data_IF_450077990310
#
_entry.id   IF_450077990310
#
_cell.length_a   1.000
_cell.length_b   1.000
_cell.length_c   1.000
_cell.angle_alpha   90.00
_cell.angle_beta   90.00
_cell.angle_gamma   90.00
#
_symmetry.space_group_name_H-M   'P 1'
#
loop_
_entity.id
_entity.type
_entity.pdbx_description
1 polymer ?
#
# COMPACT_ATOMS: atom_id res chain seq x y z
N UNK A 1 10.00 -11.21 4.86
CA UNK A 1 8.94 -12.18 5.71
C UNK A 1 7.91 -10.42 5.76
N UNK A 2 8.28 -9.45 5.83
CA UNK A 2 7.66 -8.18 6.52
C UNK A 2 6.64 -7.57 5.01
N UNK A 3 7.75 -8.08 3.66
CA UNK A 3 6.93 -7.26 2.58
C UNK A 3 5.82 -8.48 1.99
N UNK A 4 6.06 -9.59 2.31
CA UNK A 4 4.46 -10.81 1.89
C UNK A 4 3.75 -10.23 2.96
N UNK A 5 3.86 -10.19 4.18
CA UNK A 5 2.66 -9.56 4.82
C UNK A 5 1.94 -8.28 4.72
N UNK A 6 2.18 -7.33 4.39
CA UNK A 6 2.16 -5.85 3.29
C UNK A 6 1.10 -6.57 2.34
N UNK A 7 1.71 -7.77 1.47
CA UNK A 7 1.31 -7.98 0.14
C UNK A 7 -0.02 -8.22 0.20
N UNK A 8 -0.25 -9.39 1.64
CA UNK A 8 -1.21 -10.08 1.65
C UNK A 8 -2.53 -9.26 2.41
N UNK A 9 -1.90 -8.35 3.23
CA UNK A 9 -2.67 -7.20 4.03
C UNK A 9 -3.69 -6.36 2.55
N UNK A 10 -2.75 -5.72 1.94
CA UNK A 10 -3.39 -5.02 0.51
C UNK A 10 -4.51 -6.01 -0.23
N UNK A 11 -3.80 -6.86 -0.38
CA UNK A 11 -5.04 -8.38 -1.02
C UNK A 11 -6.23 -8.47 -0.27
N UNK A 12 -6.06 -8.60 0.75
CA UNK A 12 -7.35 -8.71 1.45
C UNK A 12 -8.16 -7.71 2.01
N UNK A 13 -7.90 -6.53 1.81
CA UNK A 13 -8.33 -5.21 1.29
C UNK A 13 -8.96 -4.68 0.18
N UNK A 14 -7.86 -5.21 -1.00
CA UNK A 14 -9.14 -5.13 -2.06
C UNK A 14 -10.35 -5.99 -2.44
N UNK A 15 -10.32 -6.87 -1.66
CA UNK A 15 -11.08 -8.15 -1.92
C UNK A 15 -12.14 -7.43 -0.89
N UNK A 16 -11.92 -6.59 0.24
CA UNK A 16 -13.08 -5.96 0.87
C UNK A 16 -13.80 -4.69 0.40
N UNK A 17 -12.25 -4.00 -0.76
CA UNK A 17 -12.85 -2.57 -1.25
C UNK A 17 -13.65 -2.92 -2.62
N UNK A 18 -13.11 -4.24 -3.22
CA UNK A 18 -14.09 -4.31 -4.68
C UNK A 18 -15.78 -4.22 -4.47
N UNK A 19 -16.19 -4.16 -3.53
CA UNK A 19 -17.82 -4.27 -3.44
C UNK A 19 -18.28 -2.62 -2.81
N UNK A 20 -17.17 -1.54 -2.50
CA UNK A 20 -17.23 -0.15 -2.37
C UNK A 20 -16.91 0.52 -3.20
N UNK A 21 -15.81 0.67 -3.86
CA UNK A 21 -15.26 1.03 -5.16
C UNK A 21 -14.43 0.51 -5.85
N UNK A 22 -14.12 0.19 -6.75
CA UNK A 22 -13.75 -0.52 -7.69
C UNK A 22 -12.26 0.09 -8.15
N UNK A 23 -12.23 1.33 -8.73
CA UNK A 23 -11.05 1.91 -8.84
C UNK A 23 -10.50 1.80 -7.78
N UNK A 24 -10.24 2.30 -6.30
CA UNK A 24 -9.59 2.33 -5.07
C UNK A 24 -9.50 0.29 -4.34
N UNK A 25 -10.11 -0.70 -5.22
CA UNK A 25 -9.87 -2.01 -4.71
C UNK A 25 -8.43 -2.01 -5.88
N UNK A 26 -8.61 -1.49 -7.51
CA UNK A 26 -7.65 -1.82 -8.25
C UNK A 26 -6.28 -1.06 -7.98
N UNK A 27 -6.13 0.10 -7.05
CA UNK A 27 -5.14 0.59 -6.72
C UNK A 27 -4.70 -0.48 -5.35
N UNK A 28 -5.34 -0.72 -4.68
CA UNK A 28 -5.01 -1.72 -3.36
C UNK A 28 -4.33 -3.09 -3.94
N UNK A 29 -4.80 -4.17 -5.31
CA UNK A 29 -4.39 -5.03 -5.63
C UNK A 29 -2.89 -4.20 -6.48
N UNK A 30 -2.96 -3.22 -7.19
CA UNK A 30 -1.82 -2.76 -7.41
C UNK A 30 -0.36 -2.82 -6.54
N UNK A 31 -0.68 -2.20 -5.14
CA UNK A 31 -0.02 -2.44 -4.27
C UNK A 31 0.48 -3.78 -3.82
N UNK A 32 0.05 -4.54 -3.50
CA UNK A 32 -0.42 -6.15 -3.45
C UNK A 32 0.57 -6.46 -4.39
N UNK A 33 0.27 -6.30 -5.51
CA UNK A 33 1.03 -6.83 -6.52
C UNK A 33 2.78 -6.58 -6.55
N UNK A 34 3.07 -5.36 -6.06
CA UNK A 34 4.15 -4.69 -6.10
C UNK A 34 5.10 -5.29 -5.16
N UNK A 35 4.64 -5.51 -3.64
CA UNK A 35 4.88 -6.33 -2.22
C UNK A 35 5.00 -7.74 -3.17
N UNK A 36 4.57 -8.52 -3.56
CA UNK A 36 4.37 -9.56 -3.99
C UNK A 36 5.51 -9.79 -5.22
N UNK A 37 5.64 -9.14 -6.17
CA UNK A 37 6.70 -8.98 -6.90
C UNK A 37 7.95 -8.50 -6.42
N UNK A 38 7.89 -7.95 -4.97
CA UNK A 38 9.25 -7.63 -4.26
C UNK A 38 10.41 -8.88 -3.70
N UNK A 39 8.86 -9.88 -3.10
CA UNK A 39 8.90 -10.87 -2.15
C UNK A 39 9.47 -11.97 -3.53
N UNK A 40 9.31 -12.41 -5.10
CA UNK A 40 9.80 -12.99 -5.86
C UNK A 40 11.13 -12.56 -6.42
N UNK A 41 11.11 -11.02 -6.51
CA UNK A 41 12.65 -10.52 -6.78
C UNK A 41 13.67 -10.19 -5.83
N UNK A 42 13.28 -10.83 -4.68
CA UNK A 42 13.94 -10.37 -3.39
C UNK A 42 14.76 -8.98 -3.98
N UNK A 43 14.45 -8.03 -3.86
CA UNK A 43 14.93 -6.42 -4.56
C UNK A 43 13.76 -5.42 -3.46
N UNK A 44 14.50 -4.68 -2.35
CA UNK A 44 13.90 -3.15 -2.00
C UNK A 44 13.72 -2.68 -2.07
N UNK A 45 13.85 -2.00 -3.43
CA UNK A 45 13.01 -1.33 -4.47
C UNK A 45 12.07 -1.19 -4.13
N UNK A 46 11.24 -2.89 -4.81
CA UNK A 46 9.54 -2.76 -4.99
C UNK A 46 9.06 -2.69 -3.93
N UNK A 47 9.89 -2.75 -2.65
CA UNK A 47 9.11 -2.79 -1.25
C UNK A 47 8.86 -1.05 -0.50
N UNK A 48 9.71 -0.33 -1.06
CA UNK A 48 10.44 1.13 -0.91
C UNK A 48 8.61 2.02 -1.61
N UNK A 49 8.40 0.89 -3.04
CA UNK A 49 7.81 1.72 -4.06
C UNK A 49 6.27 1.25 -3.75
N UNK A 50 6.12 0.11 -2.75
CA UNK A 50 4.64 -0.17 -2.75
C UNK A 50 4.94 0.62 -1.57
N UNK A 51 5.31 1.10 -0.39
CA UNK A 51 4.87 1.65 0.87
C UNK A 51 4.74 3.04 0.21
N UNK A 52 5.56 3.90 -0.72
CA UNK A 52 5.30 4.82 -1.14
C UNK A 52 3.61 5.35 -1.70
N UNK A 53 3.39 3.69 -2.68
CA UNK A 53 1.93 4.56 -3.11
C UNK A 53 1.08 4.17 -2.17
N UNK A 54 1.10 2.96 -1.16
CA UNK A 54 0.23 2.88 -0.24
C UNK A 54 0.17 4.56 0.86
N UNK A 55 1.16 5.07 1.06
CA UNK A 55 1.06 6.21 1.76
C UNK A 55 0.48 7.25 0.76
N UNK A 56 1.04 7.59 -0.47
CA UNK A 56 0.12 8.58 -1.05
C UNK A 56 -1.51 8.11 -1.20
N UNK A 57 -1.96 6.91 -1.56
CA UNK A 57 -3.27 6.48 -1.68
C UNK A 57 -3.86 6.81 -0.37
N UNK A 58 -3.23 6.28 0.74
CA UNK A 58 -4.11 6.65 2.26
C UNK A 58 -4.09 7.94 2.24
N UNK A 59 -3.27 8.88 2.08
CA UNK A 59 -3.49 10.63 1.63
C UNK A 59 -4.92 10.33 0.89
N UNK A 60 -4.88 10.51 -0.64
CA UNK A 60 -5.94 10.53 -0.97
C UNK A 60 -7.01 9.91 -0.46
N UNK A 61 -7.02 8.41 -0.01
CA UNK A 61 -8.57 8.45 0.52
C UNK A 61 -8.82 9.09 1.90
N UNK A 62 -7.93 9.94 2.64
CA UNK A 62 -8.27 10.75 3.53
C UNK A 62 -8.94 12.04 3.25
N UNK A 63 -8.38 12.56 1.89
CA UNK A 63 -8.76 13.78 1.50
C UNK A 63 -10.28 13.39 0.89
N UNK A 64 -10.75 12.78 0.42
CA UNK A 64 -11.66 11.78 0.06
C UNK A 64 -13.21 11.45 1.43
N UNK A 65 -12.48 11.11 2.19
CA UNK A 65 -13.51 11.07 3.07
C UNK A 65 -13.76 12.64 3.84
N UNK A 66 -12.99 13.15 4.05
CA UNK A 66 -12.95 14.69 4.44
C UNK A 66 -14.18 15.56 3.64
N UNK A 67 -13.98 15.03 2.00
CA UNK A 67 -14.78 15.54 0.58
C UNK A 67 -15.94 15.60 1.03
N UNK A 68 -16.33 14.30 1.01
CA UNK A 68 -17.57 13.21 0.85
C UNK A 68 -18.03 12.45 1.57
N UNK A 69 -17.40 12.05 2.72
CA UNK A 69 -17.30 11.45 3.90
C UNK A 69 -17.39 9.88 3.15
N UNK A 70 -17.40 9.44 2.43
CA UNK A 70 -17.42 7.76 1.79
C UNK A 70 -15.66 7.38 2.37
N UNK A 71 -16.02 6.37 2.77
CA UNK A 71 -14.88 5.55 3.83
C UNK A 71 -14.43 4.71 2.92
N UNK A 72 -13.06 4.45 3.04
CA UNK A 72 -12.17 3.39 1.90
C UNK A 72 -11.04 3.18 2.64
N UNK A 73 -11.26 1.87 2.31
CA UNK A 73 -9.97 0.90 2.62
C UNK A 73 -8.96 1.21 2.37
N UNK A 74 -8.19 2.35 1.47
CA UNK A 74 -7.20 2.86 1.17
C UNK A 74 -6.46 3.51 2.16
N UNK A 75 -7.18 4.48 3.33
CA UNK A 75 -6.55 4.53 4.51
C UNK A 75 -5.75 3.64 5.29
N UNK A 76 -5.70 2.40 4.94
CA UNK A 76 -4.83 1.23 5.88
C UNK A 76 -3.79 1.55 5.18
N UNK A 77 -3.38 2.19 3.99
CA UNK A 77 -1.98 2.38 3.56
C UNK A 77 -1.25 3.30 4.38
N UNK A 78 -1.82 4.10 5.30
CA UNK A 78 -0.78 4.88 6.81
C UNK A 78 0.29 3.39 7.14
N UNK A 79 -0.68 2.42 7.22
CA UNK A 79 0.29 1.25 7.95
C UNK A 79 1.38 0.95 7.37
N UNK A 80 1.91 1.39 6.19
CA UNK A 80 3.19 1.09 5.50
C UNK A 80 4.40 1.89 5.65
N UNK A 81 3.80 3.34 6.56
CA UNK A 81 4.51 4.00 6.76
C UNK A 81 5.76 3.98 7.43
N UNK A 82 6.09 3.27 8.48
CA UNK A 82 6.87 2.71 9.44
C UNK A 82 8.36 1.73 8.57
N UNK A 83 7.82 1.19 7.64
CA UNK A 83 7.96 0.45 6.63
C UNK A 83 9.26 1.30 5.17
N UNK A 84 8.24 1.97 5.81
CA UNK A 84 9.11 3.26 4.33
C UNK A 84 10.07 4.39 4.89
N UNK A 85 10.29 4.62 6.21
CA UNK A 85 11.18 4.81 6.88
C UNK A 85 12.13 4.44 7.06
N UNK A 86 11.99 2.61 7.43
CA UNK A 86 13.00 1.82 7.22
C UNK A 86 14.01 1.90 5.88
N UNK A 87 12.67 1.54 5.07
CA UNK A 87 13.44 1.21 3.93
C UNK A 87 14.14 2.49 3.02
N UNK A 88 13.91 3.35 3.42
CA UNK A 88 14.52 4.67 2.86
C UNK A 88 15.82 4.81 3.54
N UNK A 89 16.33 4.88 4.76
CA UNK A 89 17.17 4.49 5.71
C UNK A 89 18.29 3.95 4.49
N UNK A 90 17.87 2.28 4.57
CA UNK A 90 18.86 1.36 4.10
C UNK A 90 18.84 1.82 2.55
N UNK A 91 18.40 2.20 1.68
CA UNK A 91 18.66 2.76 0.69
C UNK A 91 19.13 4.18 0.32
N UNK A 92 19.52 4.57 1.37
CA UNK A 92 20.37 6.01 1.35
C UNK A 92 21.22 5.38 1.87
N UNK A 93 21.66 5.07 2.67
CA UNK A 93 22.78 4.55 3.21
C UNK A 93 23.97 3.82 2.66
N UNK A 94 23.39 3.45 1.19
CA UNK A 94 24.39 2.97 0.35
C UNK A 94 24.63 4.49 -0.88
#
# INVERSE_FOLDING_TARGET
>A
MVGLIYGLLFLILALIEIKINILNSFVLFTISAIFLKGAVKSKENYYFVGALIAIIFAVLSLLVLIATADFSYGLFGFFALPYFFILKRRLTAD
#
